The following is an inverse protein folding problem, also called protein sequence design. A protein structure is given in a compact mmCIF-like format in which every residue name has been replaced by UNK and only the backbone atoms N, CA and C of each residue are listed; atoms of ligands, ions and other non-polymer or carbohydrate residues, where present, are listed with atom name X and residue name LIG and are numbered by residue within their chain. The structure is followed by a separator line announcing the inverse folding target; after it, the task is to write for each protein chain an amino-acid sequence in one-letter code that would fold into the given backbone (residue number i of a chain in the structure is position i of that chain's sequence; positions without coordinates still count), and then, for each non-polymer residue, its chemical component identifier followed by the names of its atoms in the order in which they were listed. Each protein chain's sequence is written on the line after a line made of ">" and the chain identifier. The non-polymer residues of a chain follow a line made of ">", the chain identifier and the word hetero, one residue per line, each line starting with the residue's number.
data_IF_680238814216
#
_entry.id   IF_680238814216
#
_cell.length_a   1.000
_cell.length_b   1.000
_cell.length_c   1.000
_cell.angle_alpha   90.00
_cell.angle_beta   90.00
_cell.angle_gamma   90.00
#
_symmetry.space_group_name_H-M   'P 1'
#
loop_
_entity.id
_entity.type
_entity.pdbx_description
1 polymer ?
#
# COMPACT_ATOMS: atom_id res chain seq x y z
N UNK A 1 25.57 15.43 -12.25
CA UNK A 1 25.59 15.25 -11.21
C UNK A 1 24.06 14.75 -10.86
N UNK A 2 23.14 14.15 -10.57
CA UNK A 2 21.93 13.96 -9.94
C UNK A 2 21.54 14.72 -8.62
N UNK A 3 20.38 15.28 -9.12
CA UNK A 3 19.85 16.30 -8.23
C UNK A 3 19.43 15.62 -6.91
N UNK A 4 20.30 16.12 -5.60
CA UNK A 4 20.22 15.13 -4.29
C UNK A 4 18.81 14.97 -3.88
N UNK A 5 17.78 16.47 -4.32
CA UNK A 5 16.54 15.90 -3.74
C UNK A 5 15.63 14.69 -4.90
N UNK A 6 16.17 14.66 -6.11
CA UNK A 6 15.56 14.04 -6.47
C UNK A 6 15.57 11.99 -6.42
N UNK A 7 17.18 12.02 -5.66
CA UNK A 7 17.86 10.41 -5.04
C UNK A 7 17.19 10.42 -3.58
N UNK A 8 16.67 11.50 -3.19
CA UNK A 8 15.59 11.16 -1.69
C UNK A 8 14.59 11.10 -2.21
N UNK A 9 13.86 11.48 -3.27
CA UNK A 9 12.24 11.27 -3.32
C UNK A 9 11.83 9.48 -3.90
N UNK A 10 12.92 9.48 -4.73
CA UNK A 10 13.17 7.92 -5.14
C UNK A 10 13.65 7.12 -4.25
N UNK A 11 14.15 7.02 -3.02
CA UNK A 11 14.33 6.06 -2.03
C UNK A 11 13.14 6.12 -0.89
N UNK A 12 12.55 7.45 -0.72
CA UNK A 12 11.48 7.40 -0.24
C UNK A 12 10.03 6.77 -0.41
N UNK A 13 9.77 6.85 -2.02
CA UNK A 13 9.04 6.29 -2.43
C UNK A 13 8.86 4.59 -2.65
N UNK A 14 10.34 4.12 -2.27
CA UNK A 14 10.43 2.66 -2.66
C UNK A 14 10.46 2.61 -1.09
N UNK A 15 11.10 3.28 0.12
CA UNK A 15 10.63 2.33 1.36
C UNK A 15 9.28 2.65 1.41
N UNK A 16 8.54 3.51 1.22
CA UNK A 16 7.33 3.37 1.27
C UNK A 16 6.44 2.33 0.52
N UNK A 17 7.00 2.29 -0.56
CA UNK A 17 6.38 0.68 -1.22
C UNK A 17 6.34 -0.30 -0.24
N UNK A 18 7.48 -0.82 0.16
CA UNK A 18 8.09 -1.57 1.26
C UNK A 18 6.81 -1.50 1.83
N UNK A 19 7.06 -0.81 3.07
CA UNK A 19 6.71 -0.79 3.88
C UNK A 19 4.81 -0.97 3.99
N UNK A 20 4.07 -0.53 2.56
CA UNK A 20 2.91 -1.55 2.31
C UNK A 20 2.75 -2.47 1.86
N UNK A 21 3.77 -2.89 1.04
CA UNK A 21 3.64 -4.66 1.23
C UNK A 21 3.68 -5.28 2.23
N UNK A 22 4.46 -5.03 3.43
CA UNK A 22 4.61 -5.35 4.53
C UNK A 22 3.55 -5.16 5.12
N UNK A 23 2.51 -4.24 5.63
CA UNK A 23 1.34 -3.71 5.96
C UNK A 23 0.19 -4.81 5.57
N UNK A 24 0.35 -4.88 3.85
CA UNK A 24 -0.59 -6.06 3.05
C UNK A 24 -0.43 -7.45 3.72
N UNK A 25 0.63 -7.73 3.41
CA UNK A 25 0.56 -9.00 4.04
C UNK A 25 0.37 -9.02 5.61
N UNK A 26 0.89 -8.15 6.14
CA UNK A 26 0.29 -8.34 8.11
C UNK A 26 -1.24 -8.66 7.95
N UNK A 27 -1.72 -7.50 6.72
CA UNK A 27 -3.23 -7.72 6.96
C UNK A 27 -4.08 -9.19 6.37
N UNK A 28 -3.51 -9.63 5.56
CA UNK A 28 -3.85 -10.90 5.38
C UNK A 28 -3.75 -11.85 6.27
N UNK A 29 -2.05 -11.42 7.69
CA UNK A 29 -1.87 -12.75 8.54
C UNK A 29 -3.32 -12.44 9.42
N UNK A 30 -3.21 -11.26 9.54
CA UNK A 30 -4.43 -11.37 10.57
C UNK A 30 -6.14 -11.20 10.58
N UNK A 31 -6.47 -11.12 8.68
CA UNK A 31 -7.27 -11.88 8.62
C UNK A 31 -7.31 -13.27 8.76
N UNK A 32 -6.30 -14.25 8.51
CA UNK A 32 -6.54 -15.92 8.56
C UNK A 32 -6.46 -15.75 10.48
N UNK A 33 -5.59 -15.38 11.53
CA UNK A 33 -6.15 -15.15 12.64
C UNK A 33 -6.99 -15.50 12.96
N UNK A 34 -7.95 -14.41 12.09
CA UNK A 34 -9.40 -13.69 12.82
C UNK A 34 -10.37 -15.16 12.34
N UNK A 35 -10.42 -15.51 11.28
CA UNK A 35 -11.22 -16.44 10.78
C UNK A 35 -10.88 -17.77 11.49
N UNK A 36 -9.64 -17.90 11.66
CA UNK A 36 -8.96 -19.38 12.58
C UNK A 36 -10.03 -19.19 14.31
N UNK A 37 -9.61 -18.13 14.60
CA UNK A 37 -10.40 -17.90 16.08
C UNK A 37 -12.01 -17.80 15.81
N UNK A 38 -12.56 -16.90 15.08
CA UNK A 38 -13.99 -16.93 14.45
C UNK A 38 -14.34 -18.48 14.60
N UNK A 39 -13.88 -19.33 13.66
CA UNK A 39 -14.67 -20.83 13.40
C UNK A 39 -13.91 -21.76 14.84
N UNK A 40 -12.86 -21.36 15.60
CA UNK A 40 -12.82 -22.37 16.94
C UNK A 40 -13.74 -21.63 17.91
N UNK A 41 -14.25 -20.95 17.72
CA UNK A 41 -15.26 -20.53 19.01
C UNK A 41 -16.71 -21.14 18.46
N UNK A 42 -16.91 -20.74 16.76
CA UNK A 42 -18.22 -21.02 16.68
C UNK A 42 -18.46 -22.89 16.64
N UNK A 43 -17.71 -23.22 17.19
CA UNK A 43 -17.49 -24.79 17.15
C UNK A 43 -17.65 -25.36 18.78
N UNK A 44 -17.36 -23.87 19.43
CA UNK A 44 -17.72 -24.37 21.10
C UNK A 44 -19.21 -23.79 21.73
N UNK A 45 -19.26 -22.56 21.12
CA UNK A 45 -19.84 -21.46 21.75
C UNK A 45 -20.99 -21.21 21.16
N UNK A 46 -22.25 -21.25 21.42
CA UNK A 46 -23.15 -21.24 20.62
C UNK A 46 -24.53 -20.22 21.59
N UNK A 47 -26.05 -19.76 20.96
CA UNK A 47 -26.57 -19.37 21.63
C UNK A 47 -26.67 -17.84 21.07
N UNK A 48 -27.58 -16.69 21.64
CA UNK A 48 -27.78 -15.43 20.96
C UNK A 48 -26.49 -14.79 21.05
N UNK A 49 -26.16 -14.79 22.21
CA UNK A 49 -24.61 -14.32 22.07
C UNK A 49 -23.81 -14.38 21.44
N UNK A 50 -23.31 -15.16 21.01
CA UNK A 50 -22.59 -16.40 20.16
C UNK A 50 -22.58 -15.78 18.66
N UNK A 51 -24.19 -15.38 18.09
CA UNK A 51 -24.46 -15.26 17.25
C UNK A 51 -24.25 -13.45 17.04
N UNK A 52 -24.37 -12.79 17.79
CA UNK A 52 -24.15 -11.59 17.88
C UNK A 52 -22.51 -11.33 17.61
N UNK A 53 -21.61 -11.87 18.08
CA UNK A 53 -20.48 -12.15 18.41
C UNK A 53 -19.69 -12.14 16.72
N UNK A 54 -20.39 -13.33 16.16
CA UNK A 54 -20.14 -13.49 14.85
C UNK A 54 -20.34 -11.94 13.93
N UNK A 55 -21.74 -11.92 14.06
CA UNK A 55 -22.09 -10.66 13.16
C UNK A 55 -21.30 -9.60 13.17
N UNK A 56 -20.83 -9.17 14.92
CA UNK A 56 -19.83 -8.40 14.72
C UNK A 56 -18.28 -8.67 14.27
N UNK A 57 -17.92 -9.60 14.31
CA UNK A 57 -17.02 -10.12 13.32
C UNK A 57 -17.15 -10.18 11.89
N UNK A 58 -18.02 -10.59 11.43
CA UNK A 58 -18.51 -10.21 9.99
C UNK A 58 -18.69 -8.52 9.49
N UNK A 59 -19.24 -7.55 10.33
CA UNK A 59 -18.91 -6.09 10.35
C UNK A 59 -17.62 -5.87 10.30
N UNK A 60 -16.59 -6.30 11.25
CA UNK A 60 -14.99 -6.21 11.87
C UNK A 60 -14.49 -6.40 10.13
N UNK A 61 -14.46 -7.71 9.82
CA UNK A 61 -13.85 -8.45 8.62
C UNK A 61 -14.07 -7.33 7.28
N UNK A 62 -15.51 -6.91 6.97
CA UNK A 62 -15.93 -5.64 6.61
C UNK A 62 -15.10 -4.56 6.19
N UNK A 63 -15.01 -4.13 7.09
CA UNK A 63 -14.71 -2.84 7.57
C UNK A 63 -12.70 -2.80 7.10
N UNK A 64 -12.61 -4.29 7.67
CA UNK A 64 -10.84 -4.29 7.41
C UNK A 64 -10.53 -4.61 5.84
N UNK A 65 -11.66 -4.98 5.19
CA UNK A 65 -11.32 -5.50 3.77
C UNK A 65 -11.28 -3.95 2.63
N UNK A 66 -11.90 -2.85 3.50
CA UNK A 66 -12.24 -1.93 2.92
C UNK A 66 -10.58 -0.91 3.12
N UNK A 67 -10.47 -1.15 4.58
CA UNK A 67 -8.94 -0.45 4.59
C UNK A 67 -7.78 -1.31 3.78
N UNK A 68 -7.79 -2.83 3.47
CA UNK A 68 -7.01 -3.17 2.30
C UNK A 68 -6.91 -2.70 1.08
N UNK A 69 -8.28 -2.65 0.81
CA UNK A 69 -8.99 -1.75 -0.75
C UNK A 69 -8.11 -0.55 -0.30
N UNK A 70 -8.29 0.44 0.45
CA UNK A 70 -7.80 1.38 0.37
C UNK A 70 -6.15 1.68 0.60
N UNK A 71 -5.42 0.74 1.28
CA UNK A 71 -3.97 0.76 1.11
C UNK A 71 -3.60 0.46 -0.35
N UNK A 72 -4.12 -0.66 -1.07
CA UNK A 72 -3.97 -0.88 -2.29
C UNK A 72 -3.81 0.33 -3.30
N UNK A 73 -5.19 1.02 -3.37
CA UNK A 73 -4.81 2.24 -4.37
C UNK A 73 -4.19 2.79 -3.65
N UNK A 74 -3.44 3.46 -2.77
CA UNK A 74 -2.73 4.34 -1.96
C UNK A 74 -1.01 3.51 -2.78
N UNK A 75 -0.50 2.39 -2.92
CA UNK A 75 -0.18 1.60 -3.53
C UNK A 75 0.19 2.05 -4.63
N UNK A 76 -0.94 1.45 -5.40
CA UNK A 76 -0.94 2.33 -6.93
C UNK A 76 -0.90 3.50 -7.16
N UNK A 77 -1.17 4.37 -6.36
CA UNK A 77 -1.12 5.73 -6.47
C UNK A 77 0.51 6.03 -6.22
N UNK A 78 1.34 5.83 -5.78
CA UNK A 78 2.44 6.08 -5.35
C UNK A 78 3.38 5.27 -6.18
N UNK A 79 3.17 4.13 -6.72
CA UNK A 79 3.78 4.04 -7.75
C UNK A 79 3.83 4.45 -9.27
N UNK A 80 2.65 4.91 -9.88
CA UNK A 80 2.36 6.31 -10.76
C UNK A 80 2.91 7.57 -10.56
N UNK A 81 2.77 7.96 -9.43
CA UNK A 81 3.74 9.52 -8.89
C UNK A 81 5.25 9.09 -9.10
N UNK A 82 5.81 8.00 -8.70
CA UNK A 82 6.92 7.89 -8.80
C UNK A 82 7.11 7.65 -10.53
N UNK A 83 6.66 7.12 -11.25
CA UNK A 83 6.80 7.06 -12.69
C UNK A 83 6.69 8.44 -13.28
N UNK A 84 5.59 9.02 -12.99
CA UNK A 84 5.64 10.25 -13.78
C UNK A 84 6.64 11.27 -13.34
N UNK A 85 7.44 11.01 -12.02
CA UNK A 85 8.37 12.15 -11.58
C UNK A 85 9.79 11.96 -12.32
N UNK A 86 10.09 10.27 -12.37
CA UNK A 86 11.03 9.96 -13.12
C UNK A 86 11.07 10.46 -14.85
N UNK A 87 9.73 9.92 -15.32
CA UNK A 87 9.56 10.63 -16.91
C UNK A 87 9.75 11.96 -16.97
N UNK A 88 9.15 12.81 -15.98
CA UNK A 88 9.39 14.47 -15.70
C UNK A 88 10.89 14.58 -15.58
N UNK A 89 11.40 13.72 -14.97
CA UNK A 89 13.15 14.29 -14.96
C UNK A 89 14.07 13.30 -16.06
N UNK A 90 13.30 12.73 -16.47
CA UNK A 90 13.92 12.23 -17.92
C UNK A 90 14.08 13.20 -18.95
N UNK A 91 12.83 14.07 -19.40
CA UNK A 91 12.06 15.33 -20.26
C UNK A 91 12.99 16.22 -19.92
N UNK A 92 13.30 16.65 -18.55
CA UNK A 92 14.24 17.79 -18.49
C UNK A 92 15.24 17.90 -18.54
N UNK A 93 15.93 16.28 -18.17
CA UNK A 93 17.54 16.33 -18.18
C UNK A 93 17.45 16.13 -19.83
N UNK A 94 16.76 15.22 -20.60
CA UNK A 94 16.69 15.76 -22.11
C UNK A 94 16.54 16.95 -22.72
N UNK A 95 15.78 18.24 -22.08
CA UNK A 95 15.48 19.71 -22.77
C UNK A 95 16.82 20.09 -22.44
N UNK A 96 17.39 19.95 -21.17
CA UNK A 96 18.86 20.80 -20.20
C UNK A 96 19.85 20.24 -21.57
N UNK A 97 19.96 19.12 -21.98
CA UNK A 97 20.81 18.89 -22.65
C UNK A 97 20.96 19.59 -24.11
N UNK A 98 20.17 19.74 -24.54
CA UNK A 98 19.82 20.06 -26.01
C UNK A 98 20.52 21.72 -25.81
N UNK A 99 19.91 22.59 -24.47
CA UNK A 99 20.42 23.94 -24.50
C UNK A 99 21.83 23.52 -24.52
N UNK A 100 22.45 22.93 -23.58
CA UNK A 100 23.85 22.83 -23.24
C UNK A 100 24.93 22.44 -25.05
N UNK A 101 24.19 21.67 -25.59
CA UNK A 101 24.53 21.18 -26.75
C UNK A 101 24.55 22.71 -27.96
N UNK A 102 24.10 23.51 -27.67
CA UNK A 102 23.71 24.43 -28.84
C UNK A 102 24.86 25.93 -28.23
N UNK A 103 25.92 26.02 -26.97
CA UNK A 103 26.48 26.72 -27.03
C UNK A 103 27.72 26.72 -27.51
N UNK A 104 27.89 25.83 -28.09
CA UNK A 104 30.07 25.47 -29.07
C UNK A 104 30.15 26.24 -30.33
#
# INVERSE_FOLDING_TARGET
>A
MADPLLVSDEASTVAMILAFDECQDECVKIQGTIDTAASALRSQWGGVAAAKYQEAIGAWQQGFNEVKAALNLLNESMASYAKITTSTEDNTAMLGSNWATGLT
#
